data_IF_204544834013
#
_entry.id   IF_204544834013
#
_cell.length_a   1.000
_cell.length_b   1.000
_cell.length_c   1.000
_cell.angle_alpha   90.00
_cell.angle_beta   90.00
_cell.angle_gamma   90.00
#
_symmetry.space_group_name_H-M   'P 1'
#
loop_
_entity.id
_entity.type
_entity.pdbx_description
1 polymer ?
#
# COMPACT_ATOMS: atom_id res chain seq x y z
N UNK A 1 1.76 19.94 9.25
CA UNK A 1 2.31 18.34 8.64
C UNK A 1 3.70 17.91 8.66
N UNK A 2 4.22 16.64 8.78
CA UNK A 2 5.48 16.24 8.53
C UNK A 2 5.69 15.89 7.21
N UNK A 3 6.85 16.04 6.50
CA UNK A 3 7.39 16.05 5.37
C UNK A 3 6.70 14.87 4.52
N UNK A 4 7.39 13.37 5.36
CA UNK A 4 6.43 12.21 4.97
C UNK A 4 4.66 11.88 5.10
N UNK A 5 4.05 12.56 5.87
CA UNK A 5 2.81 12.69 6.00
C UNK A 5 1.95 13.36 4.63
N UNK A 6 3.18 14.34 4.04
CA UNK A 6 2.61 15.24 2.75
C UNK A 6 2.38 15.36 1.70
N UNK A 7 3.97 14.01 1.59
CA UNK A 7 4.38 13.28 0.65
C UNK A 7 3.99 11.91 0.14
N UNK A 8 2.82 11.08 1.12
CA UNK A 8 2.45 9.90 0.87
C UNK A 8 1.83 10.32 -0.24
N UNK A 9 1.70 8.62 -1.03
CA UNK A 9 1.15 8.29 -2.45
C UNK A 9 -0.68 8.67 -1.93
N UNK A 10 -0.99 9.11 -2.68
CA UNK A 10 -2.68 9.60 -2.51
C UNK A 10 -3.41 8.84 -3.68
N UNK A 11 -2.73 8.62 -4.64
CA UNK A 11 -3.14 8.21 -6.18
C UNK A 11 -2.18 6.75 -6.62
N UNK A 12 -2.88 6.33 -7.64
CA UNK A 12 -2.23 5.52 -8.66
C UNK A 12 -0.85 5.94 -9.13
N UNK A 13 -0.91 6.89 -9.38
CA UNK A 13 0.22 7.87 -10.24
C UNK A 13 1.11 8.43 -9.00
N UNK A 14 1.14 8.30 -8.04
CA UNK A 14 2.17 8.50 -6.94
C UNK A 14 2.74 7.53 -6.81
N UNK A 15 2.20 5.88 -7.04
CA UNK A 15 3.38 4.83 -6.72
C UNK A 15 4.13 4.66 -7.95
N UNK A 16 5.24 4.32 -7.14
CA UNK A 16 6.68 3.68 -7.55
C UNK A 16 6.50 2.35 -8.06
N UNK A 17 6.39 1.61 -9.15
CA UNK A 17 6.18 0.49 -9.05
C UNK A 17 6.77 -0.12 -10.48
N UNK A 18 7.97 -1.37 -9.94
CA UNK A 18 9.23 -1.41 -11.34
C UNK A 18 8.83 -1.91 -11.97
N UNK A 19 7.48 -3.08 -12.04
CA UNK A 19 7.38 -4.03 -12.92
C UNK A 19 6.11 -3.34 -13.22
N UNK A 20 5.84 -3.27 -15.02
CA UNK A 20 5.01 -2.80 -15.33
C UNK A 20 3.55 -3.61 -15.50
N UNK A 21 3.69 -4.93 -15.00
CA UNK A 21 2.92 -5.76 -15.07
C UNK A 21 2.24 -5.73 -13.94
N UNK A 22 2.61 -5.39 -12.87
CA UNK A 22 2.21 -5.07 -11.27
C UNK A 22 1.51 -4.02 -11.65
N UNK A 23 2.07 -2.60 -11.85
CA UNK A 23 1.44 -1.72 -12.39
C UNK A 23 0.13 -1.56 -12.49
N UNK A 24 -0.03 -2.64 -13.86
CA UNK A 24 -1.19 -2.80 -14.31
C UNK A 24 -2.44 -3.61 -13.84
N UNK A 25 -1.89 -4.39 -13.08
CA UNK A 25 -2.95 -5.24 -12.12
C UNK A 25 -3.07 -4.31 -11.05
N UNK A 26 -2.39 -3.62 -9.99
CA UNK A 26 -2.25 -3.00 -8.92
C UNK A 26 -3.28 -1.54 -9.46
N UNK A 27 -3.23 -0.92 -11.09
CA UNK A 27 -4.24 -0.36 -11.32
C UNK A 27 -5.40 -0.59 -11.56
N UNK A 28 -5.91 -2.15 -11.71
CA UNK A 28 -7.18 -2.64 -12.25
C UNK A 28 -7.47 -2.93 -10.69
N UNK A 29 -7.17 -3.32 -10.04
CA UNK A 29 -7.75 -3.25 -8.18
C UNK A 29 -8.20 -1.48 -7.50
N UNK A 30 -7.50 -0.54 -8.14
CA UNK A 30 -8.14 1.33 -8.01
C UNK A 30 -9.17 1.31 -8.58
N UNK A 31 -9.01 0.63 -9.84
CA UNK A 31 -10.41 1.24 -11.17
C UNK A 31 -11.82 0.75 -10.26
N UNK A 32 -11.48 -1.35 -10.02
CA UNK A 32 -12.76 -2.07 -9.93
C UNK A 32 -12.23 -3.34 -9.66
N UNK A 33 -11.91 -3.43 -8.11
CA UNK A 33 -11.57 -4.31 -7.39
C UNK A 33 -12.32 -5.90 -7.82
N UNK A 34 -11.58 -6.65 -8.29
CA UNK A 34 -12.04 -7.70 -8.73
C UNK A 34 -12.63 -8.81 -7.10
N UNK A 35 -13.31 -9.41 -7.46
CA UNK A 35 -13.16 -10.22 -6.53
C UNK A 35 -12.53 -11.15 -5.61
N UNK A 36 -11.36 -11.67 -6.14
CA UNK A 36 -10.64 -12.37 -5.65
C UNK A 36 -9.61 -11.54 -5.06
N UNK A 37 -9.26 -11.80 -3.65
CA UNK A 37 -7.99 -11.16 -2.88
C UNK A 37 -6.90 -10.74 -3.59
N UNK A 38 -6.27 -9.69 -3.40
CA UNK A 38 -4.76 -9.32 -3.56
C UNK A 38 -3.92 -9.26 -2.00
N UNK A 39 -2.62 -10.16 -2.79
CA UNK A 39 -1.63 -10.11 -1.74
C UNK A 39 -0.34 -9.24 -2.62
N UNK A 40 0.43 -8.29 -2.17
CA UNK A 40 1.50 -7.81 -2.23
C UNK A 40 2.83 -8.09 -1.39
N UNK A 41 3.09 -8.99 -2.09
CA UNK A 41 4.76 -9.61 -1.34
C UNK A 41 5.77 -9.18 -1.88
N UNK A 42 6.39 -9.23 -1.00
CA UNK A 42 8.38 -8.68 -1.37
C UNK A 42 8.84 -8.07 0.02
N UNK A 43 9.89 -7.72 -0.15
CA UNK A 43 11.27 -7.37 1.08
C UNK A 43 10.58 -6.24 1.42
N UNK A 44 10.56 -5.83 3.01
CA UNK A 44 10.67 -4.40 3.35
C UNK A 44 11.06 -3.41 2.90
N UNK A 45 10.22 -1.85 2.70
CA UNK A 45 10.44 -0.69 1.57
C UNK A 45 10.16 -1.14 0.40
N UNK A 46 9.47 -1.98 -0.18
CA UNK A 46 9.24 -1.97 -1.70
C UNK A 46 7.85 -1.29 -2.06
N UNK A 47 7.40 -1.14 -0.92
CA UNK A 47 6.18 0.29 -1.14
C UNK A 47 4.79 -0.46 -1.47
N UNK A 48 4.73 -1.93 -0.23
CA UNK A 48 3.76 -2.56 -0.52
C UNK A 48 2.51 -2.36 0.27
N UNK A 49 2.59 -1.40 1.31
CA UNK A 49 1.66 -0.97 2.19
C UNK A 49 1.30 0.41 1.64
N UNK A 50 1.88 1.23 1.19
CA UNK A 50 1.55 2.69 0.06
C UNK A 50 0.53 1.90 -0.52
N UNK A 51 0.81 0.97 -1.97
CA UNK A 51 0.34 0.21 -2.67
C UNK A 51 -1.05 -0.10 -2.59
N UNK A 52 -1.02 -0.73 -1.54
CA UNK A 52 -2.77 -1.78 -0.55
C UNK A 52 -3.35 -0.70 -0.50
N UNK A 53 -3.06 1.33 0.32
CA UNK A 53 -3.75 1.95 1.02
C UNK A 53 -4.08 2.72 -0.34
N UNK A 54 -3.29 3.03 -1.21
CA UNK A 54 -4.01 3.97 -2.41
C UNK A 54 -4.96 2.80 -3.44
N UNK A 55 -4.88 1.43 -3.40
CA UNK A 55 -5.76 0.75 -3.48
C UNK A 55 -7.25 1.13 -2.74
N UNK A 56 -7.53 0.89 -1.48
CA UNK A 56 -8.62 1.37 -0.66
C UNK A 56 -8.61 2.58 -1.11
N UNK A 57 -7.59 3.36 -0.98
CA UNK A 57 -8.03 5.12 -1.33
C UNK A 57 -9.36 5.25 -2.28
N UNK A 58 -8.79 4.79 -3.10
CA UNK A 58 -9.66 4.74 -4.77
C UNK A 58 -10.83 4.43 -4.90
N UNK A 59 -11.06 3.23 -3.99
CA UNK A 59 -12.22 2.28 -4.29
C UNK A 59 -13.38 3.61 -3.17
N UNK A 60 -12.81 4.12 -2.05
CA UNK A 60 -13.55 5.11 -1.28
C UNK A 60 -13.75 6.70 -2.05
N UNK A 61 -13.01 7.12 -2.75
CA UNK A 61 -13.08 8.26 -3.46
C UNK A 61 -13.97 8.58 -4.57
N UNK A 62 -14.92 6.59 -4.94
CA UNK A 62 -15.38 7.23 -6.19
C UNK A 62 -17.11 7.00 -5.44
N UNK A 63 -17.03 6.89 -4.43
CA UNK A 63 -18.38 6.58 -3.83
C UNK A 63 -18.89 7.85 -2.89
N UNK A 64 -18.34 9.14 -3.12
CA UNK A 64 -18.67 10.73 -2.87
C UNK A 64 -18.62 10.48 -1.13
N UNK A 65 -18.22 9.42 -0.72
CA UNK A 65 -18.31 9.39 1.07
C UNK A 65 -17.33 9.41 1.40
N UNK A 66 -17.17 10.37 2.30
CA UNK A 66 -15.87 10.46 3.70
C UNK A 66 -15.52 8.71 3.90
N UNK A 67 -15.39 8.39 3.62
CA UNK A 67 -14.87 6.36 4.10
C UNK A 67 -12.90 6.56 4.63
N UNK A 68 -13.16 6.11 5.92
CA UNK A 68 -11.78 5.34 6.24
C UNK A 68 -11.80 3.87 6.25
N UNK A 69 -10.96 4.19 5.01
CA UNK A 69 -10.23 2.38 4.86
C UNK A 69 -10.05 2.27 6.41
N UNK A 70 -10.14 0.58 6.50
CA UNK A 70 -9.44 -0.12 7.73
C UNK A 70 -8.27 -0.80 7.24
N UNK A 71 -7.51 -0.27 8.13
CA UNK A 71 -6.18 -1.18 7.97
C UNK A 71 -5.51 -1.54 9.05
N UNK A 72 -5.26 -3.05 9.07
CA UNK A 72 -5.03 -4.20 10.25
C UNK A 72 -4.32 -4.08 9.77
N UNK A 73 -2.79 -4.50 10.96
CA UNK A 73 -1.60 -5.04 11.07
C UNK A 73 -2.21 -6.63 11.62
N UNK A 74 -1.51 -7.83 11.21
CA UNK A 74 -2.34 -8.83 10.94
C UNK A 74 -1.66 -9.53 12.30
N UNK A 75 -0.38 -9.15 13.27
CA UNK A 75 -0.18 -9.45 14.45
C UNK A 75 -1.13 -8.82 15.54
N UNK A 76 -2.19 -7.73 15.41
CA UNK A 76 -3.08 -7.55 16.32
C UNK A 76 -4.63 -8.12 16.27
N UNK A 77 -4.78 -9.28 15.18
CA UNK A 77 -5.98 -9.67 14.84
C UNK A 77 -5.95 -10.96 15.71
N UNK A 78 -6.10 -11.25 16.76
CA UNK A 78 -6.59 -12.28 17.47
C UNK A 78 -7.94 -13.15 16.67
N UNK A 79 -8.53 -13.95 18.07
CA UNK A 79 -9.77 -14.76 17.76
C UNK A 79 -10.93 -14.12 17.65
N UNK A 80 -11.16 -13.16 17.77
CA UNK A 80 -12.23 -12.37 17.54
C UNK A 80 -11.81 -11.27 16.38
N UNK A 81 -11.23 -11.91 15.35
CA UNK A 81 -10.81 -10.71 14.07
C UNK A 81 -12.37 -10.64 13.76
N UNK A 82 -13.03 -11.58 13.34
CA UNK A 82 -14.60 -11.46 12.29
C UNK A 82 -15.30 -10.50 13.48
N UNK A 83 -15.18 -10.76 14.86
CA UNK A 83 -16.42 -9.26 14.98
C UNK A 83 -15.75 -8.29 14.73
N UNK A 84 -14.46 -7.68 14.36
CA UNK A 84 -13.74 -6.66 14.86
C UNK A 84 -14.09 -6.23 13.37
N UNK A 85 -13.44 -7.13 12.54
CA UNK A 85 -13.98 -7.03 10.76
C UNK A 85 -15.41 -6.48 10.49
N UNK A 86 -15.84 -7.54 10.77
CA UNK A 86 -17.59 -7.26 10.79
C UNK A 86 -18.28 -5.70 11.35
N UNK A 87 -17.50 -5.37 12.29
CA UNK A 87 -18.16 -3.87 12.83
C UNK A 87 -17.65 -3.08 11.74
N UNK A 88 -16.55 -2.75 11.28
CA UNK A 88 -16.13 -1.95 10.66
C UNK A 88 -16.48 -1.90 9.18
N UNK A 89 -16.81 -3.07 8.81
CA UNK A 89 -17.79 -3.64 7.25
C UNK A 89 -18.83 -2.94 7.58
N UNK A 90 -19.55 -3.20 8.89
CA UNK A 90 -21.04 -2.37 8.62
C UNK A 90 -21.12 -1.07 8.67
N UNK A 91 -19.94 -0.42 9.41
CA UNK A 91 -19.51 0.99 9.24
C UNK A 91 -19.64 1.45 8.35
N UNK A 92 -19.18 0.70 7.18
CA UNK A 92 -18.60 1.22 5.83
C UNK A 92 -20.20 0.72 4.78
N UNK A 93 -20.60 -0.02 5.36
CA UNK A 93 -22.07 -0.03 4.56
C UNK A 93 -22.99 0.85 4.52
N UNK A 94 -23.12 1.47 5.70
CA UNK A 94 -24.14 2.47 6.09
C UNK A 94 -23.70 3.47 5.23
N UNK A 95 -22.96 4.02 4.08
CA UNK A 95 -23.00 4.97 3.55
C UNK A 95 -22.97 4.46 2.09
N UNK A 96 -24.31 3.81 1.86
CA UNK A 96 -24.17 3.17 0.76
C UNK A 96 -23.59 2.50 -0.54
N UNK A 97 -22.43 2.01 0.19
CA UNK A 97 -21.46 1.23 -0.24
C UNK A 97 -21.50 -0.29 -0.17
N UNK A 98 -22.06 -1.04 -1.55
CA UNK A 98 -21.96 -2.01 -1.48
C UNK A 98 -21.22 -3.07 -1.55
N UNK A 99 -19.63 -2.88 -0.98
CA UNK A 99 -18.89 -3.35 -0.38
C UNK A 99 -17.84 -2.64 0.41
N UNK A 100 -17.20 -3.73 1.46
CA UNK A 100 -16.07 -3.04 1.96
C UNK A 100 -14.82 -3.18 1.26
N UNK A 101 -13.84 -2.53 1.61
CA UNK A 101 -12.36 -2.85 1.37
C UNK A 101 -11.51 -2.57 2.56
N UNK A 102 -10.98 -4.23 3.13
CA UNK A 102 -10.18 -3.98 4.31
C UNK A 102 -8.62 -4.16 3.96
N UNK A 103 -7.78 -3.94 4.38
CA UNK A 103 -6.24 -3.78 4.13
C UNK A 103 -5.67 -4.69 5.63
N UNK A 104 -4.95 -5.66 5.24
CA UNK A 104 -4.58 -6.48 6.20
C UNK A 104 -2.72 -6.07 5.67
N UNK A 105 -2.28 -5.85 6.89
CA UNK A 105 -0.66 -5.63 6.61
C UNK A 105 0.07 -6.86 7.54
N UNK A 106 1.36 -7.31 6.93
CA UNK A 106 1.67 -8.43 7.30
C UNK A 106 0.88 -9.64 7.62
N UNK A 107 0.23 -10.21 6.75
CA UNK A 107 -0.17 -11.39 6.77
C UNK A 107 0.02 -12.48 6.98
N UNK A 108 1.43 -12.85 6.86
CA UNK A 108 2.24 -13.60 7.84
C UNK A 108 2.18 -13.70 9.16
N UNK A 109 2.14 -12.41 9.97
CA UNK A 109 2.03 -12.41 11.24
C UNK A 109 0.77 -12.97 11.88
N UNK A 110 -0.18 -13.63 11.12
CA UNK A 110 -1.59 -14.09 11.61
C UNK A 110 -0.74 -16.03 11.98
N UNK A 111 -1.29 -15.57 13.46
CA UNK A 111 -1.04 -17.35 13.71
C UNK A 111 -1.68 -18.39 13.10
N UNK A 112 -0.37 -19.16 12.59
CA UNK A 112 -0.93 -20.21 11.57
C UNK A 112 -1.59 -21.76 11.89
N UNK A 113 -2.11 -21.24 13.15
CA UNK A 113 -2.67 -22.90 13.49
C UNK A 113 -4.01 -22.28 13.87
N UNK A 114 -4.47 -21.20 14.94
CA UNK A 114 -5.64 -20.55 15.04
C UNK A 114 -6.49 -19.61 14.29
N UNK A 115 -5.99 -18.83 13.92
CA UNK A 115 -6.17 -17.69 13.29
C UNK A 115 -6.08 -17.72 11.40
N UNK A 116 -5.30 -18.29 11.09
CA UNK A 116 -4.96 -18.25 9.55
C UNK A 116 -6.26 -19.26 8.87
N UNK A 117 -6.63 -20.41 9.72
CA UNK A 117 -7.53 -21.25 8.57
C UNK A 117 -9.33 -20.57 8.81
N UNK A 118 -9.27 -20.03 9.90
CA UNK A 118 -10.40 -19.48 10.24
C UNK A 118 -10.49 -17.79 9.56
N UNK A 119 -9.86 -17.79 9.38
CA UNK A 119 -9.91 -16.08 8.53
C UNK A 119 -10.03 -16.78 6.83
N UNK A 120 -9.55 -17.49 6.20
CA UNK A 120 -9.55 -18.15 4.95
C UNK A 120 -10.77 -18.77 5.08
N UNK A 121 -11.80 -19.22 5.93
CA UNK A 121 -13.21 -19.18 5.65
C UNK A 121 -13.85 -18.35 5.84
N UNK A 122 -13.29 -17.21 6.96
CA UNK A 122 -13.91 -16.19 6.90
C UNK A 122 -13.91 -15.39 5.21
N UNK A 123 -13.24 -15.44 4.69
CA UNK A 123 -12.43 -14.51 2.97
C UNK A 123 -13.50 -15.61 2.11
N UNK A 124 -13.44 -16.69 2.38
CA UNK A 124 -15.00 -17.24 1.20
C UNK A 124 -16.10 -17.30 1.62
N UNK A 125 -16.50 -17.05 3.18
CA UNK A 125 -17.85 -16.80 3.15
C UNK A 125 -18.46 -15.30 2.85
N UNK A 126 -17.50 -14.46 2.93
CA UNK A 126 -17.49 -12.37 3.30
C UNK A 126 -17.24 -12.42 1.78
N UNK A 127 -16.91 -13.08 0.64
CA UNK A 127 -16.27 -12.41 -0.47
C UNK A 127 -17.32 -11.40 -1.32
N UNK A 128 -18.33 -11.70 -0.84
CA UNK A 128 -19.82 -10.93 -1.83
C UNK A 128 -19.89 -9.53 -0.61
N UNK A 129 -19.46 -9.70 0.26
CA UNK A 129 -19.32 -8.22 1.16
C UNK A 129 -18.11 -7.17 1.36
N UNK A 130 -16.96 -8.11 1.29
CA UNK A 130 -15.93 -7.66 1.34
C UNK A 130 -14.56 -7.83 0.20
N UNK A 131 -13.84 -6.79 0.17
CA UNK A 131 -12.59 -6.89 -0.68
C UNK A 131 -11.19 -6.90 0.00
N UNK A 132 -10.29 -7.99 -0.02
CA UNK A 132 -9.21 -7.84 0.77
C UNK A 132 -8.01 -7.31 -0.10
N UNK A 133 -7.23 -6.41 0.69
CA UNK A 133 -5.64 -6.58 -0.05
C UNK A 133 -4.66 -6.80 1.28
N UNK A 134 -3.89 -7.66 1.00
CA UNK A 134 -3.25 -8.03 2.16
C UNK A 134 -1.55 -7.83 1.78
N UNK A 135 -0.96 -7.53 2.43
CA UNK A 135 0.90 -7.18 2.26
C UNK A 135 1.76 -8.70 3.17
N UNK A 136 2.84 -9.18 2.85
CA UNK A 136 3.46 -9.95 3.38
C UNK A 136 4.77 -9.66 2.77
N UNK A 137 5.55 -10.16 4.53
CA UNK A 137 6.99 -9.89 3.82
C UNK A 137 7.52 -11.29 3.28
N UNK A 138 7.00 -12.77 4.50
CA UNK A 138 7.21 -14.06 4.45
C UNK A 138 6.24 -14.45 3.80
N UNK A 139 5.79 -15.00 2.38
CA UNK A 139 5.14 -15.30 1.82
C UNK A 139 4.68 -16.98 2.28
N UNK A 140 6.11 -17.76 2.62
CA UNK A 140 6.33 -18.73 2.79
C UNK A 140 6.04 -19.04 4.24
N UNK A 141 5.48 -18.20 4.97
CA UNK A 141 5.20 -18.15 6.14
C UNK A 141 3.81 -18.43 6.10
N UNK A 142 3.26 -18.37 5.39
CA UNK A 142 1.54 -18.49 5.21
C UNK A 142 1.32 -20.30 4.38
N UNK A 143 -0.42 -20.30 4.50
CA UNK A 143 -0.66 -21.56 4.42
C UNK A 143 -0.80 -21.74 3.14
N UNK A 144 -0.37 -22.70 2.34
CA UNK A 144 -1.01 -22.88 0.97
C UNK A 144 -1.87 -22.84 0.57
N UNK A 145 -3.02 -23.11 1.25
CA UNK A 145 -4.50 -23.17 1.35
C UNK A 145 -5.01 -21.75 1.61
N UNK A 146 -4.45 -20.78 2.39
CA UNK A 146 -4.18 -19.78 2.31
C UNK A 146 -4.23 -18.37 1.05
N UNK A 147 -2.86 -19.08 0.70
CA UNK A 147 -2.36 -18.13 -0.41
C UNK A 147 -3.14 -18.44 -1.73
N UNK A 148 -3.45 -19.58 -1.63
CA UNK A 148 -4.38 -19.86 -3.41
C UNK A 148 -5.69 -19.45 -3.01
N UNK A 149 -6.26 -18.43 -2.00
CA UNK A 149 -7.22 -17.84 -2.25
C UNK A 149 -6.88 -16.03 -2.63
N UNK A 150 -5.84 -15.63 -2.70
CA UNK A 150 -5.08 -14.19 -3.33
C UNK A 150 -4.62 -14.75 -4.64
N UNK A 151 -4.72 -13.16 -5.28
CA UNK A 151 -3.81 -12.81 -6.24
C UNK A 151 -2.37 -12.61 -5.96
N UNK A 152 -1.41 -13.52 -6.25
CA UNK A 152 -0.27 -13.16 -5.53
C UNK A 152 0.35 -12.34 -6.44
N UNK A 153 1.13 -10.96 -5.78
CA UNK A 153 1.93 -10.19 -6.97
C UNK A 153 3.63 -10.12 -5.99
N UNK A 154 4.87 -10.54 -6.66
CA UNK A 154 5.32 -10.55 -6.28
C UNK A 154 6.26 -8.99 -6.44
N UNK A 155 6.33 -8.26 -5.51
CA UNK A 155 6.67 -6.79 -5.52
C UNK A 155 7.99 -6.73 -5.13
N UNK A 156 8.86 -6.34 -6.20
CA UNK A 156 10.51 -5.95 -6.20
C UNK A 156 10.72 -4.34 -6.03
N UNK A 157 11.80 -4.33 -5.13
CA UNK A 157 11.90 -2.69 -4.86
C UNK A 157 11.96 -1.92 -6.11
N UNK A 158 11.56 -0.69 -6.27
CA UNK A 158 12.13 -0.20 -7.33
C UNK A 158 13.38 0.35 -7.88
N UNK A 159 14.19 0.90 -8.90
CA UNK A 159 15.29 1.13 -9.10
C UNK A 159 15.28 2.57 -8.47
N UNK A 160 16.79 2.80 -8.68
CA UNK A 160 16.82 4.76 -8.29
C UNK A 160 16.39 5.46 -9.93
N UNK A 161 16.21 4.32 -10.92
CA UNK A 161 15.96 5.71 -12.00
C UNK A 161 14.29 5.33 -11.82
N UNK A 162 13.88 4.74 -11.41
CA UNK A 162 12.38 4.44 -11.38
C UNK A 162 11.73 5.77 -10.38
N UNK A 163 12.44 5.60 -9.38
CA UNK A 163 12.20 7.00 -8.73
C UNK A 163 12.16 8.39 -8.60
N UNK A 164 13.02 8.51 -10.09
CA UNK A 164 13.84 9.99 -10.49
C UNK A 164 12.25 10.77 -10.74
N UNK A 165 11.33 10.46 -11.63
CA UNK A 165 9.82 11.31 -11.44
C UNK A 165 8.92 11.75 -10.15
N UNK A 166 8.85 10.42 -9.33
CA UNK A 166 8.11 10.64 -7.90
C UNK A 166 9.14 12.01 -6.77
N UNK A 167 10.68 11.77 -7.23
CA UNK A 167 11.04 12.98 -6.13
C UNK A 167 11.14 13.80 -6.93
N UNK A 168 11.54 14.43 -8.23
CA UNK A 168 11.14 15.57 -9.15
C UNK A 168 10.18 16.10 -8.83
N UNK A 169 9.03 15.38 -8.93
CA UNK A 169 7.35 15.90 -8.33
C UNK A 169 7.63 16.54 -7.16
N UNK A 170 8.35 15.54 -5.95
CA UNK A 170 8.30 15.66 -4.24
C UNK A 170 9.20 17.30 -4.42
N UNK A 171 10.51 17.05 -5.19
CA UNK A 171 11.24 18.63 -4.91
C UNK A 171 10.45 19.61 -5.39
N UNK A 172 9.44 19.27 -6.34
CA UNK A 172 8.57 20.44 -7.10
C UNK A 172 7.79 21.11 -5.85
N UNK A 173 6.65 20.26 -5.46
CA UNK A 173 6.13 20.77 -4.73
C UNK A 173 6.62 21.59 -3.28
N UNK A 174 8.00 21.41 -3.05
CA UNK A 174 8.38 22.34 -2.07
C UNK A 174 8.96 23.73 -2.33
N UNK A 175 8.67 23.59 -3.66
CA UNK A 175 9.56 24.96 -4.66
C UNK A 175 10.50 25.18 -5.20
N UNK A 176 11.44 23.69 -5.19
CA UNK A 176 12.42 23.52 -5.75
C UNK A 176 11.91 23.42 -7.12
N UNK A 177 13.54 23.53 -8.07
CA UNK A 177 13.40 23.31 -9.70
C UNK A 177 14.56 22.86 -10.31
N UNK A 178 14.61 21.42 -9.68
CA UNK A 178 15.65 20.67 -10.16
C UNK A 178 15.27 19.85 -11.28
N UNK A 179 16.40 19.82 -12.32
CA UNK A 179 16.61 19.25 -13.57
C UNK A 179 16.56 17.98 -13.25
N UNK A 180 15.72 16.99 -14.15
CA UNK A 180 15.53 15.32 -14.50
C UNK A 180 17.34 15.00 -14.06
N UNK A 181 17.86 15.78 -14.56
CA UNK A 181 19.20 15.15 -14.54
C UNK A 181 19.93 15.24 -13.03
N UNK A 182 19.43 16.62 -12.43
CA UNK A 182 20.43 16.74 -10.74
C UNK A 182 19.17 15.49 -10.03
N UNK A 183 18.66 15.50 -10.30
CA UNK A 183 17.71 14.08 -9.42
C UNK A 183 18.09 13.07 -9.90
N UNK A 184 18.42 12.67 -10.68
CA UNK A 184 18.91 11.56 -11.38
C UNK A 184 20.47 11.30 -10.89
N UNK A 185 21.36 12.45 -10.33
CA UNK A 185 22.85 12.18 -9.96
C UNK A 185 23.01 12.08 -8.31
N UNK A 186 21.74 12.96 -8.29
CA UNK A 186 21.37 12.97 -6.51
C UNK A 186 20.91 11.20 -5.99
N UNK A 187 20.32 10.81 -7.05
CA UNK A 187 19.87 9.23 -6.83
C UNK A 187 21.01 8.42 -7.28
N UNK A 188 21.69 8.74 -7.86
CA UNK A 188 23.05 7.94 -8.36
C UNK A 188 23.61 6.76 -7.54
N UNK A 189 23.81 7.10 -6.64
CA UNK A 189 24.30 6.83 -4.98
C UNK A 189 23.52 6.18 -3.85
N UNK A 190 22.39 6.45 -4.14
CA UNK A 190 21.22 5.88 -3.22
C UNK A 190 20.90 4.37 -3.27
N UNK A 191 21.42 4.37 -1.99
CA UNK A 191 21.10 2.17 -1.39
C UNK A 191 20.34 2.16 -0.08
N UNK A 192 18.80 2.84 -0.19
CA UNK A 192 18.18 2.74 0.73
C UNK A 192 16.60 2.22 0.10
N UNK A 193 16.15 1.98 1.46
CA UNK A 193 14.57 1.87 1.05
C UNK A 193 13.41 3.03 0.56
N UNK A 194 12.19 2.86 0.64
CA UNK A 194 11.57 4.10 -0.18
C UNK A 194 11.66 5.35 1.07
N UNK A 195 11.50 4.35 2.30
CA UNK A 195 12.04 5.29 4.16
C UNK A 195 12.97 6.37 3.24
N UNK A 196 14.00 5.64 3.53
CA UNK A 196 15.40 6.75 3.11
C UNK A 196 15.26 7.70 2.24
N UNK A 197 14.95 7.40 1.42
CA UNK A 197 14.70 8.15 0.03
C UNK A 197 13.61 9.45 0.58
N UNK A 198 12.22 8.98 1.40
CA UNK A 198 11.83 10.57 2.06
C UNK A 198 12.60 11.40 2.92
N UNK A 199 13.57 10.48 3.51
CA UNK A 199 14.32 11.12 4.46
C UNK A 199 15.38 11.87 3.95
N UNK A 200 16.26 11.61 2.84
CA UNK A 200 17.34 12.45 1.87
C UNK A 200 16.22 13.12 1.01
N UNK A 201 15.44 13.04 0.59
CA UNK A 201 14.43 14.11 -0.35
C UNK A 201 14.04 15.41 0.49
N UNK A 202 13.98 15.22 1.88
CA UNK A 202 13.30 15.96 3.24
C UNK A 202 14.99 17.04 3.12
N UNK A 203 16.15 16.10 3.50
CA UNK A 203 17.34 17.11 4.00
C UNK A 203 17.48 17.49 2.74
N UNK A 204 17.49 17.41 1.73
CA UNK A 204 18.06 18.09 0.43
C UNK A 204 17.00 19.54 0.67
N UNK A 205 15.66 19.31 0.70
CA UNK A 205 14.92 20.27 0.76
C UNK A 205 15.02 21.36 1.83
N UNK A 206 15.75 21.15 3.00
CA UNK A 206 15.81 21.52 3.76
C UNK A 206 17.27 22.31 4.03
N UNK A 207 17.93 21.64 3.17
CA UNK A 207 19.72 22.24 3.03
C UNK A 207 19.52 23.40 2.28
N UNK A 208 18.55 23.34 0.92
CA UNK A 208 18.00 24.07 -0.11
C UNK A 208 17.53 25.24 0.19
N UNK A 209 16.87 25.59 1.53
CA UNK A 209 16.04 26.54 2.07
C UNK A 209 17.20 26.97 3.20
N UNK A 210 18.29 26.72 3.91
CA UNK A 210 19.31 27.19 4.39
C UNK A 210 19.79 28.06 3.48
N UNK A 211 20.02 27.21 2.44
CA UNK A 211 21.35 28.03 1.64
C UNK A 211 20.44 29.59 0.46
N UNK A 212 19.31 29.35 0.65
CA UNK A 212 18.67 30.60 0.37
C UNK A 212 18.58 31.83 1.20
N UNK A 213 18.52 31.74 2.83
CA UNK A 213 18.22 32.68 4.12
C UNK A 213 20.44 33.46 3.98
#
# INVERSE_FOLDING_TARGET
>A
MSFDLKHLPQTFADLVIANPLNAAVIKSYCVQPPAKPLLLAGPPGAGKTEAARVIAQSHFLRAQDHYMHWEHNAASLGKDFEDKIMAEVNYQMFGNSDKAMIVINEIDEMDLRSVQPKFREFMDTKRHLIRFVATTNHKNRMMGAMLSRFRVLDIDPPSNTDWVPRVLSMLQAEGLNPTIQDVAQMLQSFNGTARDLIDLVEETVIASKVATL
#
